data_IF_018179790504
#
_entry.id   IF_018179790504
#
_cell.length_a   1.000
_cell.length_b   1.000
_cell.length_c   1.000
_cell.angle_alpha   90.00
_cell.angle_beta   90.00
_cell.angle_gamma   90.00
#
_symmetry.space_group_name_H-M   'P 1'
#
loop_
_entity.id
_entity.type
_entity.pdbx_description
1 polymer ?
#
# COMPACT_ATOMS: atom_id res chain seq x y z
N UNK A 1 9.67 18.18 18.03
CA UNK A 1 8.47 17.58 17.32
C UNK A 1 7.84 17.37 18.27
N UNK A 2 6.53 18.05 17.85
CA UNK A 2 5.62 17.87 18.04
C UNK A 2 4.85 16.67 18.19
N UNK A 3 4.81 15.70 18.83
CA UNK A 3 4.29 14.18 18.89
C UNK A 3 2.89 14.37 18.09
N UNK A 4 2.67 14.65 17.03
CA UNK A 4 1.26 14.55 16.35
C UNK A 4 0.59 13.24 16.64
N UNK A 5 0.21 12.48 17.75
CA UNK A 5 -0.53 11.61 17.62
C UNK A 5 -2.05 11.69 17.37
N UNK A 6 -1.91 12.71 16.29
CA UNK A 6 -3.45 12.38 16.05
C UNK A 6 -3.88 11.64 14.24
N UNK A 7 -4.89 10.50 14.81
CA UNK A 7 -4.98 9.85 14.18
C UNK A 7 -6.14 10.42 12.78
N UNK A 8 -5.24 10.46 11.59
CA UNK A 8 -5.99 10.92 10.67
C UNK A 8 -6.78 9.76 10.29
N UNK A 9 -7.98 9.73 10.72
CA UNK A 9 -9.31 9.00 10.22
C UNK A 9 -9.92 8.89 8.73
N UNK A 10 -10.05 10.26 8.55
CA UNK A 10 -9.99 10.25 6.72
C UNK A 10 -9.07 10.32 5.83
N UNK A 11 -7.92 10.45 5.97
CA UNK A 11 -7.13 9.48 5.45
C UNK A 11 -6.89 8.08 5.29
N UNK A 12 -6.80 7.75 6.70
CA UNK A 12 -6.77 6.29 6.39
C UNK A 12 -7.80 5.74 5.82
N UNK A 13 -9.12 6.50 6.08
CA UNK A 13 -10.19 5.47 5.19
C UNK A 13 -10.10 6.15 3.87
N UNK A 14 -9.17 6.96 3.43
CA UNK A 14 -9.28 6.92 1.89
C UNK A 14 -8.27 5.95 1.24
N UNK A 15 -6.92 5.50 1.94
CA UNK A 15 -6.05 4.56 2.16
C UNK A 15 -6.75 3.35 1.83
N UNK A 16 -7.66 2.87 2.52
CA UNK A 16 -8.28 1.46 2.89
C UNK A 16 -9.17 1.29 1.87
N UNK A 17 -10.05 2.46 1.40
CA UNK A 17 -10.83 2.22 0.43
C UNK A 17 -9.80 2.20 -1.07
N UNK A 18 -9.16 3.18 -1.35
CA UNK A 18 -8.07 2.40 -2.31
C UNK A 18 -7.60 1.24 -2.52
N UNK A 19 -6.91 0.91 -1.15
CA UNK A 19 -6.31 -0.67 -1.40
C UNK A 19 -7.51 -1.63 -1.51
N UNK A 20 -8.73 -1.70 -1.22
CA UNK A 20 -9.44 -2.61 -1.87
C UNK A 20 -9.43 -2.89 -3.12
N UNK A 21 -9.57 -1.14 -3.75
CA UNK A 21 -10.35 -1.18 -5.50
C UNK A 21 -9.10 -1.84 -6.27
N UNK A 22 -7.59 -1.50 -5.72
CA UNK A 22 -6.68 -1.49 -6.50
C UNK A 22 -6.73 -3.19 -6.29
N UNK A 23 -6.67 -3.86 -5.26
CA UNK A 23 -6.79 -5.32 -5.02
C UNK A 23 -8.06 -6.39 -5.84
N UNK A 24 -8.93 -5.42 -6.01
CA UNK A 24 -9.98 -5.82 -6.40
C UNK A 24 -9.47 -5.70 -8.00
N UNK A 25 -9.16 -4.75 -8.33
CA UNK A 25 -8.46 -4.86 -10.19
C UNK A 25 -7.69 -5.83 -10.21
N UNK A 26 -6.65 -6.08 -9.37
CA UNK A 26 -5.76 -7.09 -9.51
C UNK A 26 -6.20 -8.28 -9.25
N UNK A 27 -7.09 -8.83 -8.41
CA UNK A 27 -7.50 -10.20 -8.75
C UNK A 27 -8.54 -10.64 -9.96
N UNK A 28 -9.11 -9.46 -10.27
CA UNK A 28 -9.82 -9.61 -11.90
C UNK A 28 -8.85 -9.27 -12.83
N UNK A 29 -8.20 -8.87 -12.69
CA UNK A 29 -6.64 -9.12 -14.05
C UNK A 29 -6.14 -10.72 -13.67
N UNK A 30 -5.61 -11.22 -12.77
CA UNK A 30 -5.14 -12.36 -12.48
C UNK A 30 -6.62 -13.60 -12.14
N UNK A 31 -7.83 -13.01 -12.98
CA UNK A 31 -8.78 -14.42 -13.34
C UNK A 31 -10.01 -14.38 -12.15
N UNK A 32 -9.26 -14.00 -11.15
CA UNK A 32 -10.41 -13.97 -9.64
C UNK A 32 -11.66 -13.13 -9.80
N UNK A 33 -12.06 -13.63 -8.61
CA UNK A 33 -13.26 -12.75 -8.02
C UNK A 33 -13.59 -11.59 -7.77
N UNK A 34 -13.68 -10.25 -8.29
CA UNK A 34 -13.80 -8.93 -7.45
C UNK A 34 -14.24 -8.88 -6.06
N UNK A 35 -15.42 -9.67 -6.19
CA UNK A 35 -16.61 -9.41 -4.92
C UNK A 35 -15.76 -9.98 -3.64
N UNK A 36 -14.90 -11.53 -4.08
CA UNK A 36 -14.07 -11.71 -2.81
C UNK A 36 -13.40 -10.80 -2.06
N UNK A 37 -12.80 -9.64 -2.52
CA UNK A 37 -11.86 -8.82 -1.90
C UNK A 37 -12.72 -7.82 -0.79
N UNK A 38 -14.25 -7.43 -1.50
CA UNK A 38 -15.01 -6.62 0.07
C UNK A 38 -15.57 -7.85 1.00
N UNK A 39 -14.99 -8.88 0.89
CA UNK A 39 -15.72 -10.25 1.86
C UNK A 39 -14.22 -10.09 3.30
N UNK A 40 -14.44 -10.88 4.05
CA UNK A 40 -13.67 -11.62 4.72
C UNK A 40 -11.99 -11.42 4.97
N UNK A 41 -11.72 -12.38 3.76
CA UNK A 41 -10.34 -12.41 2.87
C UNK A 41 -9.78 -11.58 2.68
N UNK A 42 -10.51 -10.51 1.94
CA UNK A 42 -9.50 -8.93 1.70
C UNK A 42 -10.24 -8.19 2.83
N UNK A 43 -11.51 -7.30 2.60
CA UNK A 43 -11.99 -6.32 3.42
C UNK A 43 -11.67 -6.68 4.99
N UNK A 44 -11.97 -7.65 5.36
CA UNK A 44 -11.85 -7.81 6.79
C UNK A 44 -10.59 -8.44 7.31
N UNK A 45 -9.77 -8.81 6.69
CA UNK A 45 -8.40 -9.46 6.63
C UNK A 45 -7.93 -7.71 6.84
N UNK A 46 -7.48 -6.93 5.88
CA UNK A 46 -7.20 -5.78 6.35
C UNK A 46 -7.10 -5.06 7.24
N UNK A 47 -8.91 -4.74 7.64
CA UNK A 47 -9.44 -3.64 8.58
C UNK A 47 -8.82 -4.91 9.68
N UNK A 48 -8.58 -5.73 10.22
CA UNK A 48 -7.72 -6.67 11.70
C UNK A 48 -6.11 -5.93 11.57
N UNK A 49 -5.31 -6.24 10.05
CA UNK A 49 -3.80 -5.34 10.05
C UNK A 49 -3.65 -4.24 10.10
N UNK A 50 -5.34 -3.36 9.73
CA UNK A 50 -4.90 -2.11 9.68
C UNK A 50 -4.42 -1.73 11.34
N UNK A 51 -5.50 -2.26 12.31
CA UNK A 51 -5.42 -1.95 13.92
C UNK A 51 -4.05 -2.16 14.46
N UNK A 52 -3.29 -2.92 13.81
CA UNK A 52 -1.54 -2.99 14.69
C UNK A 52 -1.08 -4.07 13.89
N UNK A 53 0.36 -4.58 14.53
CA UNK A 53 1.34 -5.45 14.25
C UNK A 53 2.55 -4.42 13.17
N UNK A 54 3.12 -5.75 12.61
CA UNK A 54 4.39 -5.29 11.87
C UNK A 54 3.92 -4.42 10.59
N UNK A 55 3.26 -4.40 10.06
CA UNK A 55 3.00 -3.49 8.65
C UNK A 55 2.70 -2.32 9.14
N UNK A 56 1.52 -2.02 10.35
CA UNK A 56 1.36 -0.63 11.39
C UNK A 56 2.50 -0.01 11.68
N UNK A 57 3.45 -0.69 12.17
CA UNK A 57 4.70 -0.32 12.92
C UNK A 57 5.54 0.60 12.13
N UNK A 58 6.09 -0.68 11.07
CA UNK A 58 6.77 0.06 9.61
C UNK A 58 6.21 1.45 9.36
N UNK A 59 4.72 1.29 8.75
CA UNK A 59 4.35 2.79 8.57
C UNK A 59 4.07 3.88 9.13
N UNK A 60 4.26 3.66 10.71
CA UNK A 60 4.73 4.58 11.25
C UNK A 60 6.00 5.46 11.01
N UNK A 61 6.94 4.60 11.46
CA UNK A 61 8.16 5.09 10.83
C UNK A 61 8.64 6.10 9.32
N UNK A 62 7.55 5.42 8.47
CA UNK A 62 7.64 5.91 7.16
C UNK A 62 6.75 7.02 7.68
N UNK A 63 5.85 7.22 7.77
CA UNK A 63 4.55 8.27 8.13
C UNK A 63 5.59 9.35 8.90
N UNK A 64 6.40 9.15 10.02
CA UNK A 64 7.33 10.39 10.35
C UNK A 64 8.71 10.73 9.67
N UNK A 65 8.37 10.23 8.17
CA UNK A 65 9.66 10.50 7.40
C UNK A 65 11.12 9.96 7.40
N UNK A 66 10.58 8.77 8.01
CA UNK A 66 12.38 7.82 7.54
C UNK A 66 12.19 6.97 6.38
N UNK A 67 13.02 6.77 5.91
CA UNK A 67 13.03 6.18 4.72
C UNK A 67 12.82 4.32 4.92
N UNK A 68 12.51 3.83 4.11
CA UNK A 68 11.94 2.55 4.56
C UNK A 68 13.76 1.72 5.22
N UNK A 69 14.83 1.81 3.95
CA UNK A 69 15.89 1.25 4.13
C UNK A 69 16.20 1.27 5.80
N UNK A 70 16.52 2.56 5.99
CA UNK A 70 16.82 3.02 7.57
C UNK A 70 15.83 2.29 8.48
N UNK A 71 14.16 2.30 8.42
CA UNK A 71 13.52 2.24 9.34
C UNK A 71 13.28 0.79 9.38
N UNK A 72 13.94 -0.09 8.39
CA UNK A 72 14.31 -1.46 8.24
C UNK A 72 15.51 -1.82 9.17
N UNK A 73 16.82 -1.11 8.71
CA UNK A 73 17.85 -1.25 9.44
C UNK A 73 18.19 -1.06 10.83
N UNK A 74 17.87 0.38 11.29
CA UNK A 74 17.91 0.82 12.87
C UNK A 74 16.15 0.16 13.62
N UNK A 75 15.65 -0.04 13.24
CA UNK A 75 14.12 0.00 14.64
C UNK A 75 13.26 -1.58 14.11
N UNK A 76 13.73 -2.52 13.17
CA UNK A 76 13.27 -3.37 12.31
C UNK A 76 13.93 -4.09 12.02
N UNK A 77 15.44 -4.52 12.58
CA UNK A 77 16.22 -5.39 12.05
C UNK A 77 15.88 -6.61 11.65
N UNK A 78 15.45 -7.28 12.69
CA UNK A 78 15.34 -8.86 12.95
C UNK A 78 13.62 -8.72 13.16
N UNK A 79 12.64 -7.97 12.15
CA UNK A 79 10.97 -7.83 12.01
C UNK A 79 11.06 -8.32 10.78
N UNK A 80 10.18 -9.46 10.31
CA UNK A 80 9.37 -9.62 9.69
C UNK A 80 8.16 -8.81 9.10
N UNK A 81 8.54 -8.03 7.97
CA UNK A 81 7.50 -6.71 7.96
C UNK A 81 6.83 -7.52 6.50
N UNK A 82 6.09 -8.00 6.51
CA UNK A 82 5.40 -9.29 5.52
C UNK A 82 5.16 -8.14 4.15
N UNK A 83 4.28 -7.68 3.94
CA UNK A 83 3.83 -6.23 3.15
C UNK A 83 5.06 -5.03 2.63
N UNK A 84 6.27 -5.37 3.18
CA UNK A 84 7.35 -4.74 2.99
C UNK A 84 8.20 -6.06 1.81
N UNK A 85 8.27 -7.02 2.00
CA UNK A 85 9.07 -8.34 1.63
C UNK A 85 7.92 -8.77 0.29
N UNK A 86 6.32 -8.86 0.41
CA UNK A 86 5.80 -8.43 -0.71
C UNK A 86 5.98 -7.72 -1.96
N UNK A 87 5.86 -6.41 -1.24
CA UNK A 87 6.14 -5.44 -2.36
C UNK A 87 7.51 -5.05 -3.09
N UNK A 88 9.11 -5.99 -1.73
CA UNK A 88 10.10 -6.57 -2.87
C UNK A 88 10.06 -7.73 -3.91
N UNK A 89 9.37 -8.06 -3.49
CA UNK A 89 9.22 -9.58 -4.39
C UNK A 89 8.69 -9.43 -5.94
N UNK A 90 7.62 -8.66 -5.27
CA UNK A 90 6.86 -8.43 -6.64
C UNK A 90 6.81 -7.09 -7.38
N UNK A 91 7.67 -6.26 -6.76
CA UNK A 91 7.78 -4.74 -7.08
C UNK A 91 8.12 -4.78 -8.75
N UNK A 92 9.57 -5.15 -8.91
CA UNK A 92 9.81 -5.34 -10.30
C UNK A 92 9.54 -5.80 -11.33
N UNK A 93 8.19 -6.58 -10.94
CA UNK A 93 7.58 -7.64 -11.94
C UNK A 93 5.91 -6.59 -12.33
N UNK A 94 5.64 -6.29 -11.35
CA UNK A 94 4.70 -5.16 -11.39
C UNK A 94 5.00 -3.67 -12.12
N UNK A 95 6.44 -3.16 -12.15
CA UNK A 95 6.73 -2.46 -12.37
C UNK A 95 6.72 -2.47 -14.20
N UNK A 96 7.35 -3.50 -14.76
CA UNK A 96 7.46 -4.03 -16.09
C UNK A 96 6.39 -4.70 -16.42
N UNK A 97 5.47 -5.29 -16.06
CA UNK A 97 3.75 -5.30 -16.48
C UNK A 97 3.55 -3.65 -16.75
N UNK A 98 3.23 -3.09 -16.16
CA UNK A 98 2.77 -1.56 -16.24
C UNK A 98 3.35 -0.84 -17.42
N UNK A 99 5.11 -1.12 -17.92
CA UNK A 99 5.54 -0.74 -19.05
C UNK A 99 5.28 -1.26 -20.05
N UNK A 100 4.70 -2.55 -19.90
CA UNK A 100 4.33 -3.66 -20.92
C UNK A 100 2.94 -2.97 -21.38
N UNK A 101 1.93 -2.55 -20.95
CA UNK A 101 0.66 -1.62 -20.44
C UNK A 101 -0.22 -3.24 -20.01
N UNK A 102 0.14 -4.52 -19.27
CA UNK A 102 -0.35 -5.35 -18.95
C UNK A 102 -1.34 -4.93 -17.79
N UNK A 103 -0.90 -4.08 -17.15
CA UNK A 103 -1.17 -3.60 -15.85
C UNK A 103 -1.45 -1.75 -15.76
N UNK A 104 -2.47 -1.22 -16.24
CA UNK A 104 -2.67 0.06 -15.98
C UNK A 104 -2.55 0.75 -15.16
N UNK A 105 -1.29 1.53 -14.60
CA UNK A 105 -1.11 2.67 -14.24
C UNK A 105 -1.52 3.45 -13.60
N UNK A 106 -2.71 4.23 -14.06
CA UNK A 106 -3.80 4.56 -13.44
C UNK A 106 -5.22 4.28 -12.46
N UNK A 107 -4.95 2.32 -12.87
CA UNK A 107 -5.91 1.67 -12.05
C UNK A 107 -4.87 1.29 -10.59
N UNK A 108 -3.59 1.33 -10.17
CA UNK A 108 -2.94 0.80 -8.91
C UNK A 108 -1.86 2.42 -8.78
N UNK A 109 -2.71 3.09 -8.48
CA UNK A 109 -1.42 3.93 -7.73
C UNK A 109 -0.73 4.00 -6.33
N UNK A 110 -1.72 3.68 -5.73
CA UNK A 110 -1.56 3.14 -4.25
C UNK A 110 -0.36 2.50 -4.49
N UNK A 111 -0.65 0.65 -5.32
CA UNK A 111 0.67 0.24 -5.04
C UNK A 111 1.75 0.44 -5.79
N UNK A 112 2.10 1.03 -6.63
CA UNK A 112 2.96 1.84 -7.30
C UNK A 112 4.02 2.61 -6.25
N UNK A 113 3.03 4.00 -5.97
CA UNK A 113 3.61 4.52 -4.43
C UNK A 113 3.89 3.34 -3.52
N UNK A 114 3.44 2.48 -2.94
CA UNK A 114 4.02 1.83 -2.21
C UNK A 114 5.52 1.07 -2.76
N UNK A 115 5.38 0.42 -3.79
CA UNK A 115 6.45 -0.07 -4.43
C UNK A 115 7.90 0.89 -4.46
N UNK A 116 7.29 2.55 -4.66
CA UNK A 116 8.72 2.89 -4.89
C UNK A 116 8.88 3.62 -3.18
N UNK A 117 8.20 3.73 -2.50
CA UNK A 117 8.58 3.92 -0.60
C UNK A 117 9.46 2.07 -0.79
N UNK A 118 9.04 1.52 -0.56
CA UNK A 118 9.49 0.26 0.02
C UNK A 118 10.69 -0.53 -0.93
N UNK A 119 10.61 -0.13 -2.47
CA UNK A 119 11.70 -0.72 -3.17
C UNK A 119 12.98 0.69 -3.73
N UNK A 120 12.43 1.91 -3.69
CA UNK A 120 13.34 2.83 -4.10
C UNK A 120 13.51 3.78 -3.24
N UNK A 121 13.30 3.72 -1.61
CA UNK A 121 13.28 4.60 -0.67
C UNK A 121 12.47 6.31 -1.13
N UNK A 122 11.46 6.19 -1.73
CA UNK A 122 11.19 7.49 -2.10
C UNK A 122 9.83 7.82 -0.59
N UNK A 123 9.94 8.98 -0.76
CA UNK A 123 9.12 9.65 0.27
C UNK A 123 7.27 9.43 0.14
N UNK A 124 6.43 9.57 1.59
CA UNK A 124 5.66 8.77 1.83
C UNK A 124 4.56 10.15 0.99
N UNK A 125 4.49 10.35 0.05
CA UNK A 125 3.39 10.99 -0.99
C UNK A 125 2.76 10.38 -1.43
N UNK A 126 1.08 10.52 -1.04
CA UNK A 126 0.10 9.58 -1.57
C UNK A 126 -0.56 10.71 -3.04
N UNK A 127 -0.89 10.11 -4.20
CA UNK A 127 -1.56 10.97 -5.14
C UNK A 127 -3.04 10.62 -5.09
N UNK A 128 -3.83 11.84 -4.14
CA UNK A 128 -4.68 11.70 -3.75
C UNK A 128 -5.79 11.88 -5.18
N UNK A 129 -4.95 12.66 -6.05
CA UNK A 129 -5.81 13.14 -7.08
C UNK A 129 -5.66 12.14 -7.85
N UNK A 130 -4.65 11.09 -7.86
CA UNK A 130 -5.36 10.15 -8.77
C UNK A 130 -6.20 8.90 -8.27
N UNK A 131 -6.13 9.02 -7.15
CA UNK A 131 -7.56 7.97 -6.38
C UNK A 131 -8.84 8.68 -6.56
N UNK A 132 -9.00 10.01 -6.31
CA UNK A 132 -10.39 10.38 -7.10
C UNK A 132 -10.85 9.92 -8.23
N UNK A 133 -9.95 10.32 -9.32
CA UNK A 133 -9.61 10.15 -10.63
C UNK A 133 -10.81 9.06 -11.20
N UNK A 134 -10.49 7.89 -10.51
CA UNK A 134 -10.47 6.33 -10.75
C UNK A 134 -11.90 6.40 -10.24
N UNK A 135 -12.56 6.99 -9.33
CA UNK A 135 -13.57 6.44 -8.10
C UNK A 135 -14.65 7.32 -8.84
N UNK A 136 -14.73 8.15 -10.40
CA UNK A 136 -15.76 9.00 -10.70
C UNK A 136 -16.71 9.00 -11.87
N UNK A 137 -16.07 7.42 -12.28
CA UNK A 137 -16.37 6.75 -14.03
C UNK A 137 -17.54 5.61 -13.03
#
# INVERSE_FOLDING_TARGET
VADNDAVMYNLAAGLFAQGLWETAYMVDLMGGQRRSVFTLPGAGDLYVTSMGGRNQRMGRYLGLGVPFSRAKAEYMADVTVEGAQLAQAIGPTVEQMVAEGKIDAASVPLMLTMIDIVCHDAPVEFPWDAFFAGNVA
#
